data_IF_200922536988
#
_entry.id   IF_200922536988
#
_cell.length_a   1.000
_cell.length_b   1.000
_cell.length_c   1.000
_cell.angle_alpha   90.00
_cell.angle_beta   90.00
_cell.angle_gamma   90.00
#
_symmetry.space_group_name_H-M   'P 1'
#
loop_
_entity.id
_entity.type
_entity.pdbx_description
1 polymer ?
#
# COMPACT_ATOMS: atom_id res chain seq x y z
N UNK A 1 26.60 -2.11 -52.55
CA UNK A 1 27.57 -3.37 -52.11
C UNK A 1 26.63 -3.48 -50.09
N UNK A 2 26.76 -4.50 -49.62
CA UNK A 2 25.57 -4.60 -48.85
C UNK A 2 26.84 -4.85 -47.61
N UNK A 3 27.08 -3.91 -46.60
CA UNK A 3 28.01 -3.98 -46.02
C UNK A 3 28.06 -4.85 -44.92
N UNK A 4 28.40 -6.20 -45.27
CA UNK A 4 28.09 -7.16 -44.49
C UNK A 4 28.96 -7.47 -43.36
N UNK A 5 29.91 -7.20 -43.31
CA UNK A 5 30.65 -6.75 -42.03
C UNK A 5 30.09 -5.94 -40.72
N UNK A 6 29.89 -5.17 -41.30
CA UNK A 6 29.58 -4.17 -40.54
C UNK A 6 28.04 -4.69 -39.17
N UNK A 7 27.21 -5.00 -40.18
CA UNK A 7 26.24 -5.88 -39.73
C UNK A 7 26.10 -6.93 -38.74
N UNK A 8 27.46 -8.07 -39.19
CA UNK A 8 28.10 -9.00 -38.47
C UNK A 8 28.55 -8.23 -37.16
N UNK A 9 29.59 -7.18 -37.12
CA UNK A 9 30.25 -6.56 -36.06
C UNK A 9 29.07 -5.94 -35.06
N UNK A 10 27.52 -5.36 -35.85
CA UNK A 10 26.63 -4.83 -34.93
C UNK A 10 26.05 -6.29 -34.61
N UNK A 11 25.79 -7.52 -34.97
CA UNK A 11 24.97 -8.39 -33.94
C UNK A 11 25.68 -8.98 -33.39
N UNK A 12 27.37 -8.94 -33.13
CA UNK A 12 28.08 -9.31 -32.19
C UNK A 12 27.82 -8.64 -30.84
N UNK A 13 28.32 -7.27 -31.12
CA UNK A 13 28.07 -6.38 -30.20
C UNK A 13 26.78 -6.17 -29.69
N UNK A 14 25.52 -6.56 -29.97
CA UNK A 14 24.46 -6.53 -29.47
C UNK A 14 24.05 -7.89 -28.81
N UNK A 15 24.53 -8.85 -29.54
CA UNK A 15 24.54 -10.67 -28.58
C UNK A 15 25.79 -10.18 -27.27
N UNK A 16 26.75 -9.32 -27.66
CA UNK A 16 27.37 -9.37 -25.89
C UNK A 16 27.07 -8.48 -24.59
N UNK A 17 25.93 -7.23 -25.57
CA UNK A 17 25.07 -6.86 -24.72
C UNK A 17 24.11 -7.55 -24.36
N UNK A 18 23.85 -8.30 -24.69
CA UNK A 18 22.38 -9.33 -24.13
C UNK A 18 22.64 -9.94 -23.41
N UNK A 19 24.21 -10.90 -23.22
CA UNK A 19 24.49 -11.94 -22.77
C UNK A 19 25.06 -10.84 -21.57
N UNK A 20 25.63 -9.71 -21.92
CA UNK A 20 25.87 -9.22 -20.17
C UNK A 20 25.32 -8.52 -19.72
N UNK A 21 23.55 -8.42 -20.09
CA UNK A 21 22.50 -7.86 -19.05
C UNK A 21 22.14 -8.95 -18.54
N UNK A 22 21.70 -10.06 -19.02
CA UNK A 22 21.00 -11.85 -18.28
C UNK A 22 22.41 -12.05 -17.39
N UNK A 23 23.70 -11.84 -17.56
CA UNK A 23 24.33 -12.19 -16.64
C UNK A 23 24.25 -11.51 -14.68
N UNK A 24 23.27 -10.54 -14.61
CA UNK A 24 23.16 -9.76 -13.43
C UNK A 24 22.39 -10.93 -13.08
N UNK A 25 21.10 -11.40 -13.66
CA UNK A 25 20.02 -12.18 -13.06
C UNK A 25 21.07 -13.81 -12.45
N UNK A 26 21.71 -14.11 -12.98
CA UNK A 26 22.63 -15.01 -12.79
C UNK A 26 23.53 -15.13 -11.53
N UNK A 27 24.22 -14.10 -11.67
CA UNK A 27 24.69 -14.01 -10.18
C UNK A 27 24.28 -13.44 -9.04
N UNK A 28 22.82 -13.07 -9.01
CA UNK A 28 22.07 -12.69 -7.97
C UNK A 28 20.74 -13.53 -7.74
N UNK A 29 20.88 -14.34 -8.35
CA UNK A 29 20.21 -15.92 -8.42
C UNK A 29 20.91 -16.79 -7.41
N UNK A 30 22.07 -16.89 -7.74
CA UNK A 30 22.95 -16.99 -6.15
C UNK A 30 22.72 -17.07 -4.95
N UNK A 31 22.89 -15.82 -4.57
CA UNK A 31 23.13 -15.13 -2.99
C UNK A 31 21.47 -15.48 -2.98
N UNK A 32 20.45 -14.94 -3.33
CA UNK A 32 19.22 -15.39 -3.26
C UNK A 32 18.68 -17.27 -2.83
N UNK A 33 19.27 -17.67 -3.81
CA UNK A 33 19.25 -19.08 -3.35
C UNK A 33 19.64 -19.86 -1.93
N UNK A 34 20.47 -18.54 -1.84
CA UNK A 34 21.66 -18.86 -0.29
C UNK A 34 20.43 -18.40 0.49
N UNK A 35 20.07 -17.27 0.22
CA UNK A 35 18.85 -16.58 1.70
C UNK A 35 17.97 -17.64 1.40
N UNK A 36 17.42 -17.52 0.76
CA UNK A 36 16.06 -18.85 0.97
C UNK A 36 16.04 -20.39 2.09
N UNK A 37 17.53 -21.07 1.46
CA UNK A 37 17.88 -22.04 2.09
C UNK A 37 18.23 -21.45 3.60
N UNK A 38 18.88 -20.50 4.10
CA UNK A 38 19.00 -20.14 5.77
C UNK A 38 18.21 -19.71 6.06
N UNK A 39 17.03 -19.10 5.37
CA UNK A 39 15.63 -18.42 6.20
C UNK A 39 15.21 -19.62 6.17
N UNK A 40 14.93 -20.64 5.43
CA UNK A 40 13.97 -21.68 5.93
C UNK A 40 14.48 -22.61 7.14
N UNK A 41 15.98 -22.48 7.07
CA UNK A 41 16.49 -23.16 8.55
C UNK A 41 16.13 -22.59 9.66
N UNK A 42 16.43 -20.87 9.84
CA UNK A 42 16.33 -20.03 10.53
C UNK A 42 14.80 -20.35 11.05
N UNK A 43 13.09 -20.15 10.30
CA UNK A 43 12.09 -20.07 10.44
C UNK A 43 11.86 -21.40 11.21
N UNK A 44 12.03 -22.76 11.02
CA UNK A 44 12.01 -23.36 11.37
C UNK A 44 12.22 -24.00 12.79
N UNK A 45 13.77 -23.56 12.60
CA UNK A 45 14.28 -23.10 13.98
C UNK A 45 13.33 -22.16 15.19
N UNK A 46 12.79 -20.89 14.62
CA UNK A 46 12.32 -20.10 15.54
C UNK A 46 10.67 -20.58 15.61
N UNK A 47 10.15 -21.28 14.71
CA UNK A 47 8.62 -21.86 14.92
C UNK A 47 8.98 -23.03 15.93
N UNK A 48 10.33 -24.18 16.08
CA UNK A 48 10.07 -24.57 17.07
C UNK A 48 10.37 -24.66 18.37
N UNK A 49 11.17 -23.53 18.23
CA UNK A 49 10.90 -22.70 19.65
C UNK A 49 9.77 -22.11 20.04
N UNK A 50 9.26 -21.06 19.34
CA UNK A 50 7.57 -21.10 19.65
C UNK A 50 6.97 -21.85 20.09
N UNK A 51 6.73 -22.94 19.40
CA UNK A 51 5.81 -24.05 19.97
C UNK A 51 6.23 -24.73 21.19
N UNK A 52 7.54 -24.73 21.45
CA UNK A 52 7.90 -25.27 23.01
C UNK A 52 7.49 -24.08 24.08
N UNK A 53 7.14 -23.07 23.53
CA UNK A 53 6.51 -21.85 24.62
C UNK A 53 5.05 -21.67 24.53
N UNK A 54 4.36 -22.42 23.73
CA UNK A 54 3.32 -23.00 23.65
C UNK A 54 2.58 -21.99 22.99
N UNK A 55 3.20 -21.19 22.17
CA UNK A 55 2.78 -20.55 20.77
C UNK A 55 2.59 -20.66 20.03
N UNK A 56 2.90 -21.97 19.15
CA UNK A 56 3.15 -22.52 18.03
C UNK A 56 2.12 -22.45 16.78
N UNK A 57 0.47 -22.00 17.35
CA UNK A 57 -0.44 -22.09 16.93
C UNK A 57 -0.85 -20.70 15.68
N UNK A 58 0.11 -19.76 16.49
CA UNK A 58 0.20 -18.21 15.97
C UNK A 58 1.12 -18.03 14.65
N UNK A 59 2.11 -19.03 14.52
CA UNK A 59 3.43 -18.59 14.00
C UNK A 59 3.00 -19.05 12.14
N UNK A 60 3.35 -17.84 11.83
CA UNK A 60 2.92 -17.57 10.29
C UNK A 60 4.50 -18.59 9.38
N UNK A 61 4.62 -19.58 9.22
CA UNK A 61 6.20 -20.22 8.55
C UNK A 61 6.59 -19.36 7.06
N UNK A 62 5.71 -19.12 6.49
CA UNK A 62 5.79 -18.14 5.11
C UNK A 62 6.37 -16.70 5.41
N UNK A 63 5.31 -16.05 6.55
CA UNK A 63 6.22 -14.70 7.07
C UNK A 63 7.40 -14.76 7.67
N UNK A 64 7.88 -15.99 8.71
CA UNK A 64 9.11 -15.87 8.78
C UNK A 64 10.11 -16.28 8.22
N UNK A 65 9.98 -17.33 7.35
CA UNK A 65 10.74 -17.46 5.74
C UNK A 65 11.75 -16.52 5.20
N UNK A 66 9.93 -15.58 4.66
CA UNK A 66 10.29 -14.01 3.75
C UNK A 66 11.03 -13.21 5.07
N UNK A 67 10.80 -12.52 5.81
CA UNK A 67 11.44 -11.98 6.74
C UNK A 67 12.68 -12.40 7.16
N UNK A 68 13.21 -14.21 7.21
CA UNK A 68 14.76 -14.00 7.52
C UNK A 68 15.40 -14.26 6.13
N UNK A 69 14.63 -14.05 5.14
CA UNK A 69 15.18 -14.22 3.66
C UNK A 69 16.10 -12.64 3.02
N UNK A 70 14.33 -11.68 3.78
CA UNK A 70 15.34 -10.41 3.57
C UNK A 70 15.63 -9.78 4.48
N UNK A 71 16.38 -10.33 5.83
CA UNK A 71 17.01 -9.97 6.36
C UNK A 71 18.19 -10.55 6.15
N UNK A 72 18.77 -11.48 5.70
CA UNK A 72 20.02 -12.02 4.82
C UNK A 72 20.14 -11.19 3.69
N UNK A 73 19.80 -11.14 2.59
CA UNK A 73 19.66 -10.41 1.20
C UNK A 73 20.40 -8.77 1.99
N UNK A 74 19.43 -7.82 3.45
CA UNK A 74 19.95 -6.90 3.61
C UNK A 74 21.56 -6.92 4.28
N UNK A 75 21.75 -8.02 4.99
CA UNK A 75 23.03 -7.79 5.38
C UNK A 75 23.95 -8.18 4.40
N UNK A 76 23.66 -9.00 3.24
CA UNK A 76 24.60 -9.36 2.46
C UNK A 76 24.44 -8.16 0.80
N UNK A 77 23.77 -7.45 1.02
CA UNK A 77 23.74 -6.36 0.14
C UNK A 77 24.96 -5.51 -0.52
N UNK A 78 25.89 -5.50 0.58
CA UNK A 78 27.35 -5.39 -0.49
C UNK A 78 28.02 -5.97 -0.79
N UNK A 79 27.81 -7.19 -0.19
CA UNK A 79 28.76 -8.50 -0.82
C UNK A 79 28.87 -8.63 -2.33
N UNK A 80 30.12 -8.44 -2.90
CA UNK A 80 30.57 -8.53 -4.66
C UNK A 80 29.92 -10.13 -4.83
N UNK A 81 28.99 -10.17 -5.96
CA UNK A 81 28.33 -11.40 -6.53
C UNK A 81 29.22 -11.31 -7.98
N UNK A 82 29.32 -10.47 -8.46
CA UNK A 82 29.82 -10.17 -9.83
C UNK A 82 31.78 -10.42 -10.04
N UNK A 83 32.16 -11.36 -10.33
CA UNK A 83 32.95 -11.93 -10.06
C UNK A 83 33.85 -10.70 -11.03
N UNK A 84 33.83 -10.66 -12.16
CA UNK A 84 34.49 -9.91 -13.16
C UNK A 84 34.34 -8.05 -13.05
N UNK A 85 33.23 -7.90 -12.51
CA UNK A 85 33.36 -6.04 -12.67
C UNK A 85 33.11 -5.76 -10.75
N UNK A 86 33.24 -6.69 -9.96
CA UNK A 86 33.45 -6.28 -8.28
C UNK A 86 31.97 -6.06 -7.86
N UNK A 87 31.08 -6.12 -8.50
CA UNK A 87 29.77 -5.09 -8.49
C UNK A 87 29.40 -6.06 -7.14
N UNK A 88 28.24 -5.26 -5.84
CA UNK A 88 27.70 -6.01 -5.15
C UNK A 88 26.73 -6.32 -5.35
N UNK A 89 25.77 -7.31 -4.56
CA UNK A 89 24.49 -7.79 -4.84
C UNK A 89 22.90 -6.50 -5.38
N UNK A 90 23.88 -5.37 -4.66
CA UNK A 90 22.63 -4.12 -4.51
C UNK A 90 22.26 -3.69 -5.57
N UNK A 91 23.75 -2.86 -6.09
CA UNK A 91 24.13 -2.74 -7.50
C UNK A 91 23.79 -3.78 -8.64
N UNK A 92 23.91 -5.48 -8.21
CA UNK A 92 23.51 -6.23 -9.69
C UNK A 92 21.86 -6.45 -10.12
N UNK A 93 21.72 -6.16 -8.65
CA UNK A 93 20.10 -6.41 -8.43
C UNK A 93 18.85 -4.94 -8.93
N UNK A 94 20.13 -3.62 -8.66
CA UNK A 94 19.69 -2.98 -9.97
C UNK A 94 19.50 -3.01 -11.13
N UNK A 95 20.57 -3.18 -11.67
CA UNK A 95 20.97 -3.68 -13.12
C UNK A 95 20.01 -4.53 -13.91
N UNK A 96 19.92 -5.71 -12.92
CA UNK A 96 18.81 -6.35 -12.99
C UNK A 96 17.60 -6.59 -13.98
N UNK A 97 17.22 -7.07 -15.15
CA UNK A 97 16.16 -6.91 -15.94
C UNK A 97 14.75 -6.99 -14.91
N UNK A 98 14.41 -6.11 -14.63
CA UNK A 98 12.50 -6.03 -14.68
C UNK A 98 11.89 -7.14 -15.21
N UNK A 99 11.90 -8.98 -14.73
CA UNK A 99 11.05 -9.52 -15.26
C UNK A 99 9.16 -8.89 -14.39
N UNK A 100 8.49 -9.04 -16.00
CA UNK A 100 7.25 -8.46 -15.20
C UNK A 100 6.43 -9.76 -14.91
N UNK A 101 4.76 -9.68 -14.74
CA UNK A 101 4.15 -10.77 -14.14
C UNK A 101 4.03 -12.04 -14.80
N UNK A 102 4.25 -11.74 -16.29
CA UNK A 102 4.14 -12.82 -17.37
C UNK A 102 5.53 -13.63 -16.61
N UNK A 103 6.52 -13.45 -16.72
CA UNK A 103 7.43 -14.47 -16.47
C UNK A 103 8.00 -14.89 -15.15
N UNK A 104 7.62 -14.02 -13.82
CA UNK A 104 7.88 -13.96 -12.79
C UNK A 104 6.87 -14.93 -11.89
N UNK A 105 5.57 -14.65 -12.85
CA UNK A 105 4.46 -14.88 -11.95
C UNK A 105 4.19 -13.70 -11.16
N UNK A 106 2.88 -13.95 -10.46
CA UNK A 106 2.74 -12.71 -9.06
C UNK A 106 1.24 -12.46 -8.90
N UNK A 107 1.06 -10.84 -8.40
CA UNK A 107 -0.70 -10.28 -8.35
C UNK A 107 -0.48 -9.39 -9.35
N UNK A 108 -1.32 -8.76 -9.81
CA UNK A 108 -1.73 -7.27 -10.21
C UNK A 108 -3.31 -6.99 -9.13
N UNK A 109 -2.89 -5.82 -8.69
CA UNK A 109 -4.41 -5.08 -7.98
C UNK A 109 -5.00 -3.76 -8.58
N UNK A 110 -5.72 -3.67 -8.19
CA UNK A 110 -6.27 -2.02 -8.39
C UNK A 110 -7.01 -1.21 -7.49
N UNK A 111 -6.43 -0.81 -6.91
CA UNK A 111 -7.22 0.01 -5.48
C UNK A 111 -7.52 1.54 -6.00
N UNK A 112 -8.49 1.59 -5.65
CA UNK A 112 -9.68 2.91 -5.92
C UNK A 112 -9.47 3.72 -4.34
N UNK A 113 -9.29 4.91 -4.58
CA UNK A 113 -9.23 6.28 -3.66
C UNK A 113 -11.03 6.51 -3.52
N UNK A 114 -11.61 6.32 -2.73
CA UNK A 114 -13.08 6.69 -2.86
C UNK A 114 -12.73 8.13 -3.16
N UNK A 115 -13.45 9.10 -3.96
CA UNK A 115 -13.51 10.59 -4.25
C UNK A 115 -14.37 10.79 -3.75
N UNK A 116 -15.91 10.11 -3.87
CA UNK A 116 -16.77 10.43 -3.32
C UNK A 116 -17.18 10.75 -1.58
N UNK A 117 -16.48 9.40 -0.83
CA UNK A 117 -16.30 9.68 0.74
C UNK A 117 -15.54 10.99 1.02
N UNK A 118 -14.08 10.86 0.40
CA UNK A 118 -13.79 12.24 0.62
C UNK A 118 -14.33 13.71 0.55
N UNK A 119 -15.11 13.46 -0.74
CA UNK A 119 -16.05 14.83 -0.80
C UNK A 119 -16.88 15.14 0.39
N UNK A 120 -17.46 13.99 0.93
CA UNK A 120 -18.33 13.77 2.17
C UNK A 120 -17.90 14.06 3.27
N UNK A 121 -16.04 13.67 3.51
CA UNK A 121 -15.53 13.65 4.83
C UNK A 121 -15.22 15.72 4.57
N UNK A 122 -14.51 15.92 3.24
CA UNK A 122 -14.03 17.62 3.41
C UNK A 122 -15.83 18.58 3.52
N UNK A 123 -16.98 17.86 3.56
CA UNK A 123 -18.20 18.60 3.71
C UNK A 123 -18.32 18.55 5.17
N UNK A 124 -17.81 18.00 6.11
CA UNK A 124 -18.34 17.46 7.53
C UNK A 124 -19.65 16.69 7.36
N UNK A 125 -19.53 15.56 6.50
CA UNK A 125 -20.64 15.13 6.28
C UNK A 125 -22.05 16.17 6.24
N UNK A 126 -21.94 16.88 5.68
CA UNK A 126 -23.23 17.80 5.06
C UNK A 126 -24.32 17.03 4.97
N UNK A 127 -25.24 17.48 5.40
CA UNK A 127 -27.09 17.45 5.21
C UNK A 127 -27.87 18.31 4.63
N UNK A 128 -26.77 19.44 3.89
CA UNK A 128 -27.51 19.85 3.12
C UNK A 128 -28.15 18.92 1.74
N UNK A 129 -29.84 19.56 1.67
CA UNK A 129 -30.36 19.16 0.50
C UNK A 129 -29.75 18.75 -0.98
N UNK A 130 -29.39 20.05 -1.33
CA UNK A 130 -29.04 20.35 -2.72
C UNK A 130 -27.36 19.45 -2.41
N UNK A 131 -26.48 19.79 -1.81
CA UNK A 131 -25.11 18.64 -1.63
C UNK A 131 -25.58 17.09 -1.81
N UNK A 132 -26.59 17.15 -0.92
CA UNK A 132 -27.12 15.56 -0.46
C UNK A 132 -27.61 15.06 -2.21
N UNK A 133 -28.40 15.60 -2.52
CA UNK A 133 -28.75 15.42 -4.07
C UNK A 133 -27.78 15.51 -5.06
N UNK A 134 -27.33 16.52 -5.24
CA UNK A 134 -25.77 16.26 -5.90
C UNK A 134 -24.94 15.28 -6.00
N UNK A 135 -24.58 14.82 -4.71
CA UNK A 135 -23.78 13.47 -4.39
C UNK A 135 -24.51 12.41 -4.86
N UNK A 136 -25.68 11.77 -4.78
CA UNK A 136 -26.35 11.24 -5.39
C UNK A 136 -26.31 10.62 -6.68
N UNK A 137 -26.49 11.68 -7.32
CA UNK A 137 -26.78 12.39 -9.00
C UNK A 137 -25.30 11.90 -9.80
N UNK A 138 -24.22 12.70 -9.00
CA UNK A 138 -23.13 12.50 -9.01
C UNK A 138 -22.45 10.94 -9.36
N UNK A 139 -22.72 10.06 -8.07
CA UNK A 139 -22.46 8.96 -8.15
C UNK A 139 -22.88 7.80 -8.84
N UNK A 140 -24.70 8.10 -9.40
CA UNK A 140 -25.02 7.49 -10.60
C UNK A 140 -24.55 7.49 -11.57
N UNK A 141 -24.20 9.03 -12.22
CA UNK A 141 -23.65 9.97 -14.01
C UNK A 141 -21.89 8.56 -13.27
N UNK A 142 -21.69 8.54 -12.19
CA UNK A 142 -20.41 8.34 -12.45
C UNK A 142 -20.03 6.76 -13.08
N UNK A 143 -20.77 5.65 -13.18
CA UNK A 143 -21.04 4.32 -13.63
C UNK A 143 -21.13 4.80 -15.12
N UNK A 144 -21.66 5.73 -15.45
CA UNK A 144 -21.78 5.71 -17.11
C UNK A 144 -20.93 6.91 -17.80
N UNK A 145 -20.17 7.57 -17.16
CA UNK A 145 -19.36 8.38 -17.28
C UNK A 145 -18.03 8.48 -17.05
N UNK A 146 -16.60 8.61 -18.29
CA UNK A 146 -15.52 9.01 -18.04
C UNK A 146 -15.05 10.68 -17.24
N UNK A 147 -16.12 11.05 -17.23
CA UNK A 147 -15.26 12.62 -16.56
C UNK A 147 -15.09 11.64 -14.96
N UNK A 148 -14.25 12.78 -14.30
CA UNK A 148 -13.95 12.76 -12.85
C UNK A 148 -14.97 13.22 -12.07
N UNK A 149 -15.03 12.65 -10.59
CA UNK A 149 -16.63 12.84 -9.89
C UNK A 149 -16.62 13.97 -9.34
N UNK A 150 -15.61 15.19 -9.17
CA UNK A 150 -15.26 16.68 -8.79
C UNK A 150 -15.86 17.33 -9.94
N UNK A 151 -15.81 16.74 -11.29
CA UNK A 151 -16.87 17.83 -12.79
C UNK A 151 -18.28 17.13 -12.66
N UNK A 152 -18.32 15.57 -12.28
CA UNK A 152 -19.49 15.23 -12.26
C UNK A 152 -20.44 15.84 -10.94
N UNK A 153 -20.01 16.17 -10.05
CA UNK A 153 -20.32 16.32 -9.15
C UNK A 153 -21.17 18.30 -8.76
N UNK A 154 -19.84 18.94 -9.68
CA UNK A 154 -19.86 20.45 -9.89
C UNK A 154 -20.74 20.94 -10.79
N UNK A 155 -21.01 19.88 -11.82
CA UNK A 155 -22.32 20.17 -12.64
C UNK A 155 -23.81 19.36 -12.20
N UNK A 156 -24.22 18.38 -11.41
CA UNK A 156 -25.16 17.68 -10.60
C UNK A 156 -25.85 19.57 -9.63
N UNK A 157 -24.22 19.93 -9.28
CA UNK A 157 -24.76 20.75 -7.69
C UNK A 157 -25.37 21.95 -8.44
N UNK A 158 -24.88 22.56 -9.61
CA UNK A 158 -25.30 23.60 -10.42
C UNK A 158 -26.78 23.62 -10.53
N UNK A 159 -27.31 22.41 -11.31
CA UNK A 159 -28.41 21.59 -11.45
C UNK A 159 -29.34 22.45 -10.25
N UNK A 160 -29.23 21.83 -9.29
CA UNK A 160 -30.40 21.79 -8.17
C UNK A 160 -30.36 23.10 -8.20
N UNK A 161 -32.02 23.52 -8.22
CA UNK A 161 -33.00 24.77 -7.67
C UNK A 161 -32.86 25.44 -6.22
N UNK A 162 -32.78 26.36 -6.02
CA UNK A 162 -32.62 27.08 -4.95
C UNK A 162 -31.05 26.60 -3.87
N UNK A 163 -29.62 26.10 -4.41
CA UNK A 163 -28.50 25.84 -3.77
C UNK A 163 -28.03 26.72 -3.66
N UNK A 164 -27.45 26.56 -1.94
CA UNK A 164 -26.48 28.08 -2.16
C UNK A 164 -25.13 27.85 -2.60
N UNK A 165 -24.24 28.97 -2.09
CA UNK A 165 -22.52 28.45 -2.88
C UNK A 165 -21.66 27.24 -2.24
N UNK A 166 -20.88 26.60 -2.79
CA UNK A 166 -20.14 25.80 -2.28
C UNK A 166 -19.66 26.23 -1.09
N UNK A 167 -19.14 27.52 -0.72
CA UNK A 167 -18.58 27.87 0.37
C UNK A 167 -19.59 27.62 1.32
N UNK A 168 -20.49 27.60 1.85
CA UNK A 168 -21.27 27.48 2.68
C UNK A 168 -21.34 26.34 2.83
N UNK A 169 -20.73 24.69 2.11
CA UNK A 169 -20.84 23.70 2.52
C UNK A 169 -19.40 23.21 3.41
N UNK A 170 -18.29 23.82 2.48
CA UNK A 170 -16.75 23.02 2.73
C UNK A 170 -16.50 24.06 3.47
N UNK A 171 -16.58 25.46 3.79
CA UNK A 171 -15.96 26.50 4.47
C UNK A 171 -15.63 25.76 5.80
N UNK A 172 -14.76 26.20 6.35
CA UNK A 172 -14.65 26.25 7.76
C UNK A 172 -13.33 27.06 8.56
N UNK A 173 -13.54 27.44 9.24
CA UNK A 173 -12.02 28.54 9.82
C UNK A 173 -11.24 27.22 10.06
N UNK A 174 -11.38 26.25 10.46
CA UNK A 174 -9.70 25.73 10.56
C UNK A 174 -9.41 25.07 9.18
N UNK A 175 -9.71 24.87 7.64
CA UNK A 175 -9.74 25.23 6.66
C UNK A 175 -9.51 26.09 6.10
N UNK A 176 -9.32 27.25 6.44
CA UNK A 176 -9.24 28.58 5.50
C UNK A 176 -7.67 28.50 4.59
N UNK A 177 -6.97 27.89 4.40
CA UNK A 177 -5.72 27.46 3.85
C UNK A 177 -6.42 26.61 2.92
N UNK A 178 -7.02 26.14 2.77
CA UNK A 178 -7.98 25.31 1.83
C UNK A 178 -8.99 25.92 0.60
N UNK A 179 -9.60 26.18 1.97
CA UNK A 179 -11.24 26.97 1.10
C UNK A 179 -11.30 28.49 1.59
N UNK A 180 -11.13 29.24 0.42
CA UNK A 180 -11.16 30.81 1.06
C UNK A 180 -13.03 30.75 1.02
N UNK A 181 -13.23 31.93 1.78
CA UNK A 181 -14.60 32.49 2.30
C UNK A 181 -15.17 32.79 1.01
N UNK A 182 -14.43 33.80 0.19
CA UNK A 182 -14.90 34.56 -0.84
C UNK A 182 -14.73 33.64 -2.04
N UNK A 183 -14.29 32.42 -2.06
CA UNK A 183 -13.95 31.69 -2.75
C UNK A 183 -15.41 31.50 -3.77
N UNK A 184 -15.31 31.20 -5.08
CA UNK A 184 -15.88 30.92 -5.95
C UNK A 184 -16.35 29.75 -6.03
N UNK A 185 -17.67 29.15 -6.92
CA UNK A 185 -17.89 27.35 -6.91
C UNK A 185 -16.24 26.86 -7.86
N UNK A 186 -16.07 27.10 -8.43
CA UNK A 186 -15.04 26.98 -9.26
C UNK A 186 -13.86 26.70 -8.43
N UNK A 187 -13.41 28.15 -7.48
CA UNK A 187 -12.39 27.42 -6.86
C UNK A 187 -12.40 26.23 -5.58
N UNK A 188 -13.86 26.36 -5.29
CA UNK A 188 -14.11 25.17 -4.59
C UNK A 188 -13.53 23.71 -5.02
N UNK A 189 -14.09 23.37 -6.16
CA UNK A 189 -14.11 22.64 -7.37
C UNK A 189 -12.87 22.06 -7.61
N UNK A 190 -11.79 23.30 -8.26
CA UNK A 190 -10.54 23.37 -7.97
C UNK A 190 -9.47 22.95 -6.64
N UNK A 191 -10.12 23.21 -5.29
CA UNK A 191 -9.74 23.13 -4.01
C UNK A 191 -9.96 21.42 -4.17
N UNK A 192 -10.81 21.07 -4.03
CA UNK A 192 -11.30 19.28 -4.12
C UNK A 192 -10.61 18.47 -4.75
N UNK A 193 -10.57 19.24 -6.35
CA UNK A 193 -9.31 18.19 -7.08
C UNK A 193 -7.93 18.19 -7.09
N UNK A 194 -7.46 18.93 -5.83
CA UNK A 194 -5.87 19.51 -5.78
C UNK A 194 -5.89 18.35 -4.31
N UNK A 195 -7.30 18.38 -3.53
CA UNK A 195 -7.22 17.58 -2.39
C UNK A 195 -6.85 16.28 -2.84
N UNK A 196 -8.14 15.76 -3.80
CA UNK A 196 -8.36 14.36 -4.22
C UNK A 196 -6.78 13.78 -4.52
N UNK A 197 -6.04 14.73 -5.54
CA UNK A 197 -4.57 14.28 -5.52
C UNK A 197 -3.62 14.23 -4.87
N UNK A 198 -3.51 14.99 -3.75
CA UNK A 198 -3.18 14.73 -2.44
C UNK A 198 -3.19 13.85 -1.88
N UNK A 199 -4.51 13.16 -1.56
CA UNK A 199 -4.75 12.34 -1.07
C UNK A 199 -4.33 10.88 -1.57
N UNK A 200 -4.47 10.71 -3.28
CA UNK A 200 -3.88 9.88 -4.27
C UNK A 200 -2.25 9.86 -4.13
N UNK A 201 -1.89 10.71 -3.64
CA UNK A 201 -0.23 10.49 -3.74
C UNK A 201 0.27 10.18 -2.31
N UNK A 202 -0.55 10.70 -0.94
CA UNK A 202 -0.25 9.96 0.17
C UNK A 202 -0.70 8.67 0.23
N UNK A 203 -2.00 8.28 -0.36
CA UNK A 203 -2.11 6.87 -0.41
C UNK A 203 -1.31 6.31 -1.34
N UNK A 204 -0.43 6.24 -2.18
CA UNK A 204 0.47 5.84 -2.97
C UNK A 204 1.98 5.55 -2.43
N UNK A 205 2.30 6.52 -1.35
CA UNK A 205 3.43 6.62 -0.53
C UNK A 205 3.46 5.55 0.44
N UNK A 206 2.05 5.25 0.84
CA UNK A 206 1.35 4.40 1.91
C UNK A 206 1.76 2.95 1.68
N UNK A 207 1.25 3.06 0.61
CA UNK A 207 1.20 1.58 -0.46
C UNK A 207 2.55 0.62 -0.77
N UNK A 208 3.32 2.37 -1.57
CA UNK A 208 5.06 2.05 -1.49
C UNK A 208 5.58 1.43 -0.37
N UNK A 209 5.23 2.24 1.09
CA UNK A 209 5.93 1.74 2.30
C UNK A 209 5.42 0.30 2.50
N UNK A 210 4.11 0.47 2.58
CA UNK A 210 3.44 -1.04 2.35
C UNK A 210 4.74 -2.67 2.02
N UNK A 211 4.47 -2.29 0.51
CA UNK A 211 4.78 -2.76 -0.08
C UNK A 211 6.38 -3.61 0.11
N UNK A 212 7.62 -2.23 0.41
CA UNK A 212 8.39 -2.42 0.59
C UNK A 212 8.88 -3.38 1.96
N UNK A 213 8.10 -3.46 2.94
CA UNK A 213 7.98 -4.39 3.92
C UNK A 213 7.98 -5.96 3.49
N UNK A 214 7.10 -5.93 2.78
CA UNK A 214 6.83 -7.26 1.98
C UNK A 214 8.41 -7.83 1.45
N UNK A 215 9.29 -7.02 1.02
CA UNK A 215 10.42 -7.30 0.28
C UNK A 215 10.03 -7.81 -1.10
N UNK A 216 9.18 -7.34 -1.79
CA UNK A 216 8.84 -7.67 -3.11
C UNK A 216 9.82 -6.72 -3.79
N UNK A 217 10.54 -7.59 -4.80
CA UNK A 217 11.52 -7.02 -5.72
C UNK A 217 10.62 -6.27 -6.77
N UNK A 218 10.87 -4.92 -7.43
CA UNK A 218 10.36 -4.48 -8.28
C UNK A 218 8.85 -3.84 -8.27
N UNK A 219 8.31 -3.55 -6.82
CA UNK A 219 6.95 -3.39 -7.57
C UNK A 219 6.95 -2.46 -8.38
N UNK A 220 5.75 -2.47 -9.44
CA UNK A 220 5.20 -1.39 -10.27
C UNK A 220 3.75 -0.63 -9.64
N UNK A 221 3.91 0.84 -9.31
CA UNK A 221 2.64 1.23 -8.90
C UNK A 221 2.61 2.56 -9.69
N UNK A 222 1.48 2.62 -10.34
CA UNK A 222 1.02 3.34 -11.42
C UNK A 222 -0.51 3.61 -10.63
N UNK A 223 -0.56 5.33 -10.85
CA UNK A 223 -1.51 6.14 -10.75
C UNK A 223 -2.04 6.21 -12.34
N UNK A 224 -3.54 5.72 -11.88
CA UNK A 224 -4.43 6.21 -13.07
C UNK A 224 -5.14 7.65 -12.93
N UNK A 225 -4.95 8.65 -13.94
CA UNK A 225 -5.20 9.80 -13.85
C UNK A 225 -6.51 10.26 -14.05
N UNK A 226 -7.68 10.61 -13.13
CA UNK A 226 -8.81 11.31 -12.99
C UNK A 226 -9.41 9.62 -12.22
N UNK A 227 -9.22 8.41 -12.89
CA UNK A 227 -9.96 7.78 -12.14
C UNK A 227 -9.92 7.39 -10.60
N UNK A 228 -9.18 8.12 -9.35
CA UNK A 228 -8.51 7.94 -8.44
C UNK A 228 -8.10 6.29 -7.98
N UNK A 229 -7.67 5.10 -9.03
CA UNK A 229 -7.20 4.32 -9.30
C UNK A 229 -5.48 4.08 -9.30
N UNK A 230 -5.08 3.04 -8.53
CA UNK A 230 -3.76 3.20 -8.39
C UNK A 230 -3.47 1.77 -8.88
N UNK A 231 -2.99 1.22 -9.51
CA UNK A 231 -2.72 -0.42 -10.40
C UNK A 231 -1.40 -0.32 -9.55
N UNK A 232 -1.38 -1.46 -9.21
CA UNK A 232 -0.52 -2.40 -8.54
C UNK A 232 0.14 -3.43 -9.06
N UNK A 233 1.49 -4.06 -9.63
CA UNK A 233 1.76 -4.57 -10.11
C UNK A 233 2.87 -5.43 -8.94
N UNK A 234 3.18 -6.72 -8.17
CA UNK A 234 3.55 -8.02 -7.41
C UNK A 234 4.36 -8.52 -7.77
N UNK A 235 5.54 -8.56 -8.90
CA UNK A 235 6.13 -10.14 -9.49
C UNK A 235 6.66 -10.58 -8.36
N UNK A 236 6.85 -12.11 -8.67
CA UNK A 236 7.24 -13.04 -7.72
C UNK A 236 6.28 -13.22 -6.23
N UNK A 237 5.25 -12.65 -6.16
CA UNK A 237 4.39 -12.93 -5.03
C UNK A 237 3.86 -14.17 -5.01
N UNK A 238 3.70 -15.12 -3.84
CA UNK A 238 3.52 -16.75 -3.54
C UNK A 238 2.08 -16.17 -3.04
N UNK A 239 2.22 -15.53 -1.96
CA UNK A 239 1.20 -15.23 -0.44
C UNK A 239 0.31 -14.33 -1.22
N UNK A 240 -0.96 -14.35 -2.16
CA UNK A 240 -1.66 -13.08 -2.50
C UNK A 240 -2.68 -12.93 -1.89
N UNK A 241 -3.44 -13.45 -0.59
CA UNK A 241 -4.35 -13.04 0.29
C UNK A 241 -3.64 -12.50 1.16
N UNK A 242 -2.05 -12.73 1.94
CA UNK A 242 -1.96 -11.98 2.81
C UNK A 242 -1.43 -10.09 2.13
N UNK A 243 -0.94 -10.33 1.03
CA UNK A 243 -0.89 -9.25 0.23
C UNK A 243 -2.06 -8.74 0.52
N UNK A 244 -3.19 -8.90 -0.31
CA UNK A 244 -4.41 -8.78 -0.54
C UNK A 244 -5.08 -7.84 0.99
N UNK A 245 -4.82 -8.57 2.10
CA UNK A 245 -5.19 -8.12 3.35
C UNK A 245 -4.56 -7.09 3.86
N UNK A 246 -3.01 -7.14 3.44
CA UNK A 246 -1.95 -5.65 3.91
C UNK A 246 -2.20 -5.01 3.28
N UNK A 247 -2.79 -4.73 2.04
CA UNK A 247 -2.80 -3.50 1.41
C UNK A 247 -4.46 -2.97 1.56
N UNK A 248 -5.37 -4.15 1.90
CA UNK A 248 -6.61 -3.13 1.74
C UNK A 248 -6.41 -2.86 3.78
N UNK A 249 -5.96 -2.97 4.37
CA UNK A 249 -6.09 -2.93 6.27
C UNK A 249 -5.82 -1.39 5.82
N UNK A 250 -7.05 -0.67 6.80
CA UNK A 250 -6.60 0.72 7.62
C UNK A 250 -5.72 0.54 8.58
N UNK A 251 -5.10 1.26 8.73
CA UNK A 251 -4.16 1.94 10.46
C UNK A 251 -5.11 3.21 10.66
N UNK A 252 -6.27 2.88 12.00
CA UNK A 252 -6.39 4.33 12.81
C UNK A 252 -5.57 4.23 13.52
N UNK A 253 -4.94 5.19 14.06
CA UNK A 253 -3.71 5.71 14.69
C UNK A 253 -5.14 5.81 16.03
N UNK A 254 -4.57 5.14 17.17
CA UNK A 254 -5.41 5.46 18.43
C UNK A 254 -4.21 5.35 19.52
N UNK A 255 -4.71 6.79 20.11
CA UNK A 255 -3.94 7.09 21.64
C UNK A 255 -4.52 6.53 22.65
N UNK A 256 -4.48 5.60 23.72
CA UNK A 256 -4.88 5.07 24.40
C UNK A 256 -4.61 5.54 25.91
N UNK A 257 -5.09 6.09 26.54
CA UNK A 257 -4.50 6.21 28.53
C UNK A 257 -4.38 4.97 28.74
N UNK A 258 -3.17 4.40 29.36
CA UNK A 258 -3.08 2.84 30.67
C UNK A 258 -3.18 3.27 31.68
N UNK A 259 -3.11 2.56 32.37
CA UNK A 259 -3.23 2.55 33.96
C UNK A 259 -2.04 1.52 34.20
N UNK A 260 -1.29 1.95 34.96
CA UNK A 260 -0.64 0.69 35.42
C UNK A 260 -1.19 0.15 36.82
N UNK A 261 -0.74 -1.68 36.31
CA UNK A 261 -1.60 -2.54 37.35
C UNK A 261 -1.41 -2.16 38.68
N UNK A 262 -0.81 -1.28 39.51
CA UNK A 262 -0.76 -0.91 40.54
C UNK A 262 -1.79 0.22 40.69
N UNK A 263 -2.51 0.77 39.83
CA UNK A 263 -3.41 1.62 40.22
C UNK A 263 -4.91 1.33 40.41
N UNK A 264 -4.84 0.29 39.03
CA UNK A 264 -6.38 -0.97 39.20
C UNK A 264 -6.58 -2.16 39.90
N UNK A 265 -5.36 -2.68 40.22
CA UNK A 265 -4.91 -3.62 40.72
C UNK A 265 -6.53 -3.85 41.62
N UNK A 266 -6.60 -3.21 42.70
CA UNK A 266 -7.51 -3.61 43.95
C UNK A 266 -9.09 -3.33 43.41
N UNK A 267 -9.00 -2.48 42.24
CA UNK A 267 -10.62 -2.32 41.76
C UNK A 267 -10.90 -4.19 40.79
N UNK A 268 -9.80 -4.43 40.08
CA UNK A 268 -9.96 -5.64 39.53
C UNK A 268 -10.29 -6.86 40.17
N UNK A 269 -9.54 -7.08 41.58
CA UNK A 269 -9.39 -7.72 42.72
C UNK A 269 -10.98 -7.72 43.55
N UNK A 270 -11.80 -6.60 43.39
CA UNK A 270 -12.98 -6.43 43.69
C UNK A 270 -14.15 -6.81 42.60
N UNK A 271 -14.02 -6.61 41.54
CA UNK A 271 -14.58 -6.82 40.42
C UNK A 271 -14.46 -8.43 40.21
N UNK A 272 -13.51 -9.15 40.53
CA UNK A 272 -13.16 -10.64 40.10
C UNK A 272 -14.41 -11.22 41.65
N UNK A 273 -14.11 -10.57 42.90
CA UNK A 273 -14.90 -11.39 43.93
C UNK A 273 -16.57 -11.04 43.58
N UNK A 274 -16.44 -10.15 43.30
CA UNK A 274 -18.19 -9.66 42.78
C UNK A 274 -18.52 -10.93 41.43
N UNK A 275 -17.60 -10.73 40.57
CA UNK A 275 -17.93 -11.72 39.63
C UNK A 275 -18.37 -13.55 40.03
N UNK A 276 -17.12 -13.73 41.22
CA UNK A 276 -17.19 -14.60 42.00
C UNK A 276 -18.74 -15.09 42.27
N UNK A 277 -18.95 -14.16 43.63
CA UNK A 277 -20.23 -14.36 44.07
C UNK A 277 -22.16 -14.46 43.00
N UNK A 278 -21.54 -13.38 42.60
CA UNK A 278 -22.90 -13.87 40.75
C UNK A 278 -22.58 -15.25 40.16
N UNK A 279 -21.78 -15.44 40.12
CA UNK A 279 -21.46 -16.88 39.04
C UNK A 279 -21.69 -18.32 40.02
N UNK A 280 -21.26 -18.20 41.52
CA UNK A 280 -21.60 -19.17 42.59
C UNK A 280 -21.94 -18.42 43.60
N UNK A 281 -23.74 -18.13 43.60
CA UNK A 281 -24.72 -17.46 44.87
C UNK A 281 -24.68 -18.72 45.80
N UNK A 282 -24.37 -19.82 45.60
CA UNK A 282 -24.41 -20.86 46.89
C UNK A 282 -22.76 -21.53 47.30
N UNK A 283 -21.96 -20.76 47.54
CA UNK A 283 -20.22 -20.87 47.63
C UNK A 283 -20.12 -20.08 48.89
N UNK A 284 -21.48 -18.91 49.53
CA UNK A 284 -20.81 -17.88 50.41
C UNK A 284 -21.34 -18.43 51.53
#
# INVERSE_FOLDING_TARGET
>A
MQNRGALWIFTVLLALACVYQLSFSVFTSGLERKASAEAKVLAQAASDSLTALGRGAEVDMQALELQYENQYLREHAGDKVYPVFGYSYAECKEKEINLGLDLKGGMAVTLEVSIPELVENLSENSTDPAFVAAMANARARQTSSDADFITLFGEEFAKVEGHGPLSAIFYSPDRKDMFDREGSDEDYLNALRREAESALNNTERILRTRIDKFGVAQPSIQKQQFTGRIQIELPGVKDKDRVRKVLQSTANLEFWETFDNRDIYAQLEQANTRLGTLLNPDAA
#
